data_IF_490901606946
#
_entry.id   IF_490901606946
#
_cell.length_a   1.000
_cell.length_b   1.000
_cell.length_c   1.000
_cell.angle_alpha   90.00
_cell.angle_beta   90.00
_cell.angle_gamma   90.00
#
_symmetry.space_group_name_H-M   'P 1'
#
loop_
_entity.id
_entity.type
_entity.pdbx_description
1 polymer ?
#
# COMPACT_ATOMS: atom_id res chain seq x y z
N UNK A 1 11.61 47.63 -24.70
CA UNK A 1 11.52 46.45 -23.38
C UNK A 1 10.73 45.76 -23.70
N UNK A 2 10.49 44.44 -23.95
CA UNK A 2 9.52 43.27 -24.36
C UNK A 2 9.31 42.72 -22.93
N UNK A 3 7.92 42.40 -22.97
CA UNK A 3 7.48 42.34 -21.57
C UNK A 3 6.72 40.67 -21.73
N UNK A 4 8.15 39.64 -22.19
CA UNK A 4 8.11 38.45 -22.34
C UNK A 4 8.67 37.80 -21.55
N UNK A 5 9.22 38.10 -20.28
CA UNK A 5 9.88 37.43 -19.31
C UNK A 5 8.84 37.11 -18.03
N UNK A 6 8.02 37.92 -17.71
CA UNK A 6 6.96 37.19 -17.03
C UNK A 6 6.17 36.28 -17.55
N UNK A 7 5.45 36.49 -18.28
CA UNK A 7 4.88 35.18 -18.64
C UNK A 7 5.13 33.97 -18.35
N UNK A 8 6.20 33.73 -18.60
CA UNK A 8 7.00 32.50 -18.78
C UNK A 8 7.10 31.96 -17.08
N UNK A 9 7.48 32.74 -16.08
CA UNK A 9 7.40 32.62 -14.92
C UNK A 9 6.13 32.43 -14.35
N UNK A 10 5.09 32.90 -14.98
CA UNK A 10 3.82 32.37 -14.13
C UNK A 10 3.40 31.09 -14.87
N UNK A 11 3.74 30.46 -15.80
CA UNK A 11 3.56 29.65 -16.58
C UNK A 11 4.16 28.46 -15.58
N UNK A 12 5.36 28.23 -14.86
CA UNK A 12 6.24 27.36 -14.62
C UNK A 12 5.33 27.20 -12.82
N UNK A 13 4.71 27.81 -12.57
CA UNK A 13 4.40 28.15 -10.97
C UNK A 13 3.15 27.10 -10.70
N UNK A 14 2.03 26.72 -12.01
CA UNK A 14 1.09 26.13 -11.66
C UNK A 14 0.81 24.53 -11.57
N UNK A 15 1.67 24.10 -11.79
CA UNK A 15 2.22 22.92 -12.37
C UNK A 15 2.45 21.99 -10.54
N UNK A 16 1.80 22.15 -9.72
CA UNK A 16 1.93 20.67 -8.56
C UNK A 16 0.56 20.15 -9.31
N UNK A 17 1.15 19.02 -10.02
CA UNK A 17 0.46 17.62 -10.12
C UNK A 17 0.66 17.35 -8.89
N UNK A 18 -0.69 16.45 -8.08
CA UNK A 18 -0.79 15.56 -6.99
C UNK A 18 -1.01 14.69 -7.41
N UNK A 19 -0.33 14.04 -7.49
CA UNK A 19 -0.50 12.32 -7.68
C UNK A 19 -0.96 11.72 -6.51
N UNK A 20 -2.61 11.44 -7.23
CA UNK A 20 -3.89 11.24 -6.15
C UNK A 20 -3.79 9.39 -6.38
N UNK A 21 -2.58 8.69 -6.13
CA UNK A 21 -2.72 7.47 -6.17
C UNK A 21 -2.39 6.31 -4.75
N UNK A 22 -2.81 7.36 -3.14
CA UNK A 22 -2.26 6.73 -2.25
C UNK A 22 -3.24 5.67 -2.22
N UNK A 23 -3.15 4.61 -1.36
CA UNK A 23 -3.65 3.34 -0.75
C UNK A 23 -3.78 3.60 0.75
N UNK A 24 -4.87 3.85 1.64
CA UNK A 24 -4.36 3.62 2.98
C UNK A 24 -4.94 1.85 3.78
N UNK A 25 -3.71 2.00 4.41
CA UNK A 25 -3.86 0.47 5.13
C UNK A 25 -4.53 0.25 6.33
N UNK A 26 -5.33 -0.50 6.59
CA UNK A 26 -5.82 -1.01 8.22
C UNK A 26 -5.78 -2.57 8.37
N UNK A 27 -4.85 -2.71 9.55
CA UNK A 27 -5.10 -4.10 10.41
C UNK A 27 -6.17 -4.48 11.14
N UNK A 28 -7.28 -5.40 11.01
CA UNK A 28 -8.39 -5.65 11.83
C UNK A 28 -7.56 -7.14 12.52
N UNK A 29 -7.85 -7.03 13.63
CA UNK A 29 -8.28 -8.90 14.57
C UNK A 29 -9.73 -8.89 14.37
N UNK A 30 -9.32 -10.70 13.77
CA UNK A 30 -10.88 -11.12 13.61
C UNK A 30 -11.36 -11.47 15.02
N UNK A 31 -12.58 -11.70 14.82
CA UNK A 31 -13.65 -12.46 16.17
C UNK A 31 -12.44 -13.68 16.67
N UNK A 32 -11.81 -14.48 15.55
CA UNK A 32 -10.89 -15.67 16.91
C UNK A 32 -9.67 -15.15 17.90
N UNK A 33 -9.58 -14.15 17.30
CA UNK A 33 -8.60 -13.06 18.59
C UNK A 33 -7.26 -13.44 17.81
N UNK A 34 -6.80 -14.59 16.83
CA UNK A 34 -6.00 -15.11 16.18
C UNK A 34 -5.36 -14.58 14.52
N UNK A 35 -6.35 -14.30 14.22
CA UNK A 35 -6.11 -13.93 12.64
C UNK A 35 -6.66 -12.64 12.35
N UNK A 36 -5.17 -12.02 11.48
CA UNK A 36 -5.47 -10.27 11.13
C UNK A 36 -5.42 -10.70 9.75
N UNK A 37 -6.66 -9.45 9.55
CA UNK A 37 -6.71 -9.28 7.88
C UNK A 37 -6.30 -7.90 7.62
N UNK A 38 -5.58 -7.52 6.67
CA UNK A 38 -4.92 -6.45 6.01
C UNK A 38 -6.13 -5.76 5.28
N UNK A 39 -6.55 -4.30 5.45
CA UNK A 39 -7.54 -3.91 4.06
C UNK A 39 -6.79 -2.56 3.71
N UNK A 40 -7.04 -2.91 2.50
CA UNK A 40 -6.79 -1.62 1.57
C UNK A 40 -7.82 -0.45 1.59
N UNK A 41 -7.65 0.92 1.41
CA UNK A 41 -8.73 1.38 1.06
C UNK A 41 -8.36 2.71 0.02
N UNK A 42 -8.90 2.55 -0.75
CA UNK A 42 -8.47 3.44 -2.37
C UNK A 42 -8.69 4.96 -1.85
N UNK A 43 -7.92 5.83 -2.28
CA UNK A 43 -8.01 7.79 -2.10
C UNK A 43 -8.99 7.95 -3.81
N UNK A 44 -8.53 7.23 -4.81
CA UNK A 44 -9.35 7.28 -6.16
C UNK A 44 -9.54 5.98 -6.80
N UNK A 45 -10.81 5.83 -7.24
CA UNK A 45 -11.43 4.97 -8.53
C UNK A 45 -10.80 4.64 -9.51
N UNK A 46 -10.36 2.97 -9.65
CA UNK A 46 -9.52 3.18 -11.05
C UNK A 46 -10.86 1.74 -11.27
N UNK A 47 -10.97 2.05 -12.42
CA UNK A 47 -11.84 1.00 -13.48
C UNK A 47 -10.81 0.20 -14.09
N UNK A 48 -11.43 -0.86 -14.80
CA UNK A 48 -10.74 -1.43 -15.72
C UNK A 48 -10.45 -1.02 -17.23
N UNK A 49 -9.38 -0.96 -17.56
CA UNK A 49 -8.01 -1.62 -17.35
C UNK A 49 -7.12 -1.20 -16.69
N UNK A 50 -7.31 0.08 -16.05
CA UNK A 50 -6.15 0.73 -14.82
C UNK A 50 -6.41 0.40 -13.39
N UNK A 51 -6.84 -0.47 -13.41
CA UNK A 51 -7.24 -1.50 -12.07
C UNK A 51 -5.84 -2.21 -11.69
N UNK A 52 -5.21 -2.94 -12.71
CA UNK A 52 -4.06 -3.46 -13.15
C UNK A 52 -2.89 -3.52 -12.30
N UNK A 53 -2.87 -4.62 -10.92
CA UNK A 53 -1.45 -4.69 -9.76
C UNK A 53 -0.60 -5.14 -10.40
N UNK A 54 0.79 -4.97 -11.24
CA UNK A 54 1.73 -5.67 -11.51
C UNK A 54 2.60 -6.93 -10.63
N UNK A 55 3.04 -5.70 -9.31
CA UNK A 55 3.27 -5.89 -8.23
C UNK A 55 2.70 -4.95 -7.17
N UNK A 56 3.18 -5.75 -5.66
CA UNK A 56 2.50 -4.74 -4.82
C UNK A 56 3.51 -5.61 -3.33
N UNK A 57 3.23 -5.12 -2.35
CA UNK A 57 3.85 -5.46 -0.73
C UNK A 57 3.43 -4.55 0.08
N UNK A 58 3.20 -5.57 1.05
CA UNK A 58 2.35 -4.59 2.37
C UNK A 58 3.57 -5.28 3.46
N UNK A 59 3.87 -4.17 4.03
CA UNK A 59 4.78 -4.57 5.19
C UNK A 59 4.14 -4.28 6.65
N UNK A 60 3.62 -5.01 7.71
CA UNK A 60 3.88 -5.03 9.18
C UNK A 60 5.04 -4.59 9.84
N UNK A 61 4.87 -3.69 10.73
CA UNK A 61 5.66 -3.46 11.40
C UNK A 61 5.20 -3.73 12.79
N UNK A 62 6.01 -4.58 13.50
CA UNK A 62 5.68 -5.34 14.99
C UNK A 62 6.75 -5.23 16.21
N UNK A 63 6.43 -4.91 17.02
CA UNK A 63 7.10 -5.01 18.52
C UNK A 63 8.35 -6.22 18.78
N UNK A 64 9.34 -6.30 18.23
CA UNK A 64 10.30 -7.43 18.41
C UNK A 64 10.21 -8.08 19.00
N UNK A 65 9.99 -10.08 18.60
CA UNK A 65 9.82 -10.94 19.14
C UNK A 65 8.46 -11.03 19.73
N UNK A 66 7.71 -10.71 19.30
CA UNK A 66 6.22 -10.44 19.96
C UNK A 66 4.87 -10.92 18.95
N UNK A 67 5.38 -11.50 17.41
CA UNK A 67 4.57 -11.99 16.40
C UNK A 67 5.48 -13.01 15.41
N UNK A 68 4.37 -13.95 15.34
CA UNK A 68 5.10 -15.25 14.30
C UNK A 68 3.94 -15.34 13.13
N UNK A 69 4.38 -15.03 12.08
CA UNK A 69 3.98 -15.34 10.70
C UNK A 69 3.11 -17.16 11.35
N UNK A 70 1.94 -17.34 11.18
CA UNK A 70 1.42 -18.64 10.49
C UNK A 70 0.85 -18.76 9.15
N UNK A 71 -0.87 -19.52 9.13
CA UNK A 71 -1.09 -19.38 7.57
C UNK A 71 -1.42 -17.78 7.56
N UNK A 72 -0.64 -18.14 6.13
CA UNK A 72 -1.27 -16.63 4.61
C UNK A 72 -2.74 -16.92 4.16
N UNK A 73 -3.47 -16.36 4.14
CA UNK A 73 -4.50 -16.54 2.93
C UNK A 73 -5.10 -15.58 2.36
N UNK A 74 -5.10 -15.85 0.73
CA UNK A 74 -5.38 -14.61 -0.30
C UNK A 74 -6.53 -14.70 -0.49
N UNK A 75 -7.70 -13.39 0.17
CA UNK A 75 -8.74 -12.91 -0.07
C UNK A 75 -8.85 -12.64 -1.78
N UNK A 76 -7.73 -11.75 -2.00
CA UNK A 76 -7.54 -10.86 -3.18
C UNK A 76 -6.70 -11.05 -4.16
N UNK A 77 -6.18 -11.29 -5.40
CA UNK A 77 -5.14 -11.73 -5.42
C UNK A 77 -4.00 -12.81 -4.88
N UNK A 78 -2.71 -13.30 -5.42
CA UNK A 78 -1.78 -14.14 -4.70
C UNK A 78 -0.89 -13.19 -3.72
N UNK A 79 -1.14 -13.70 -2.65
CA UNK A 79 -0.26 -12.82 -1.44
C UNK A 79 0.68 -14.00 -0.48
N UNK A 80 1.78 -14.03 -0.65
CA UNK A 80 2.81 -14.71 -0.01
C UNK A 80 3.76 -14.17 1.47
N UNK A 81 3.61 -14.75 2.29
CA UNK A 81 4.88 -14.54 3.18
C UNK A 81 6.39 -14.35 2.87
N UNK A 82 6.71 -13.51 2.57
CA UNK A 82 8.71 -13.68 1.46
C UNK A 82 9.36 -13.26 2.66
N UNK A 83 9.57 -12.74 3.96
CA UNK A 83 10.44 -12.38 4.73
C UNK A 83 10.51 -11.53 6.05
N UNK A 84 10.96 -12.17 7.23
CA UNK A 84 11.08 -10.82 8.73
C UNK A 84 12.36 -10.61 8.46
N UNK A 85 12.69 -8.91 8.41
CA UNK A 85 13.50 -8.21 8.74
C UNK A 85 13.48 -8.01 10.42
N UNK A 86 13.92 -8.73 11.32
CA UNK A 86 14.10 -8.78 12.84
C UNK A 86 15.38 -7.35 13.24
N UNK A 87 14.51 -6.67 14.21
CA UNK A 87 15.07 -5.69 14.32
C UNK A 87 16.43 -5.25 13.85
N UNK A 88 16.10 -4.56 12.65
CA UNK A 88 17.11 -3.86 11.99
C UNK A 88 17.67 -2.37 13.09
N UNK A 89 19.13 -2.15 12.58
CA UNK A 89 19.70 -1.68 13.70
C UNK A 89 19.56 0.23 13.74
N UNK A 90 18.22 0.97 12.68
CA UNK A 90 17.60 1.59 11.99
C UNK A 90 16.81 1.87 12.88
N UNK A 91 15.93 0.80 13.40
CA UNK A 91 14.59 0.28 14.04
C UNK A 91 14.79 -0.58 15.21
N UNK A 92 15.25 -0.70 15.85
CA UNK A 92 16.07 -2.20 16.58
C UNK A 92 14.96 -2.70 18.12
N UNK A 93 14.10 -2.14 18.11
CA UNK A 93 12.29 -2.30 18.90
C UNK A 93 11.28 -3.19 17.86
N UNK A 94 11.49 -2.98 17.04
CA UNK A 94 10.22 -3.79 15.72
C UNK A 94 11.19 -4.84 14.98
N UNK A 95 9.92 -5.63 14.07
CA UNK A 95 10.61 -6.48 12.90
C UNK A 95 9.22 -6.02 12.08
N UNK A 96 10.08 -6.26 10.89
CA UNK A 96 9.16 -6.12 9.52
C UNK A 96 8.92 -7.14 8.79
N UNK A 97 7.96 -7.53 8.69
CA UNK A 97 7.16 -8.61 8.23
C UNK A 97 6.89 -8.45 6.58
N UNK A 98 7.22 -8.86 5.68
CA UNK A 98 7.10 -8.58 4.66
C UNK A 98 6.35 -9.60 3.61
N UNK A 99 5.03 -9.22 2.88
CA UNK A 99 4.44 -9.57 2.30
C UNK A 99 4.80 -9.27 0.83
N UNK A 100 4.44 -10.31 -0.37
CA UNK A 100 4.49 -10.05 -1.55
C UNK A 100 3.33 -10.60 -2.54
N UNK A 101 2.78 -9.67 -3.51
CA UNK A 101 2.04 -10.18 -4.57
C UNK A 101 2.97 -11.02 -4.91
N UNK A 102 2.38 -12.10 -5.38
CA UNK A 102 3.19 -12.44 -6.35
C UNK A 102 2.72 -12.76 -8.16
N UNK A 103 1.54 -12.95 -8.21
CA UNK A 103 1.58 -12.85 -9.26
C UNK A 103 0.74 -11.30 -9.88
N UNK A 104 0.63 -10.81 -11.23
CA UNK A 104 -0.33 -9.76 -11.59
C UNK A 104 -1.47 -9.89 -11.60
N UNK A 105 -2.26 -9.00 -10.81
CA UNK A 105 -3.87 -9.13 -10.84
C UNK A 105 -5.23 -7.91 -10.78
N UNK A 106 -5.94 -8.05 -11.26
CA UNK A 106 -7.14 -7.14 -11.33
C UNK A 106 -8.34 -7.16 -10.80
N UNK A 107 -8.00 -8.50 -9.59
CA UNK A 107 -8.86 -8.71 -8.72
C UNK A 107 -9.40 -7.70 -7.64
N UNK A 108 -8.87 -6.49 -7.17
CA UNK A 108 -8.49 -6.23 -6.25
C UNK A 108 -9.58 -4.78 -7.05
N UNK A 109 -10.47 -4.62 -6.55
CA UNK A 109 -11.36 -3.55 -6.68
C UNK A 109 -11.09 -1.96 -5.88
N UNK A 110 -10.77 -1.26 -7.10
CA UNK A 110 -10.59 0.19 -6.04
C UNK A 110 -11.48 0.76 -6.36
N UNK A 111 -12.39 1.13 -5.60
CA UNK A 111 -13.41 2.09 -5.48
C UNK A 111 -12.91 3.11 -4.08
N UNK A 112 -13.14 4.27 -4.55
CA UNK A 112 -12.42 5.46 -3.95
C UNK A 112 -13.61 5.69 -2.49
N UNK A 113 -12.71 5.49 -1.17
CA UNK A 113 -12.93 5.60 -0.16
C UNK A 113 -14.05 4.06 1.01
N UNK A 114 -13.81 3.15 0.06
CA UNK A 114 -14.10 2.04 0.46
C UNK A 114 -13.38 0.50 0.86
N UNK A 115 -13.95 0.35 1.62
CA UNK A 115 -12.54 -0.55 2.53
C UNK A 115 -12.45 -2.01 1.88
N UNK A 116 -11.27 -2.59 1.27
CA UNK A 116 -11.53 -3.69 0.37
C UNK A 116 -10.26 -4.28 0.99
N UNK A 117 -10.96 -6.23 1.52
CA UNK A 117 -9.86 -7.12 2.25
C UNK A 117 -8.46 -7.91 1.03
#
# INVERSE_FOLDING_TARGET
>A
MKPHSTLLVWLLLCVTFSASAQVQFKVKLLPDNSTYQVLLKPETTWAAPLNAVPSAQVTLVVPTGGFSVGTVTSLLGNWTYNTTITAPSENPGYDYIIFGLTSATSDIPFVQGEEVA
#
